data_IF_625734952725
#
_entry.id   IF_625734952725
#
_cell.length_a   1.000
_cell.length_b   1.000
_cell.length_c   1.000
_cell.angle_alpha   90.00
_cell.angle_beta   90.00
_cell.angle_gamma   90.00
#
_symmetry.space_group_name_H-M   'P 1'
#
loop_
_entity.id
_entity.type
_entity.pdbx_description
1 polymer ?
#
# COMPACT_ATOMS: atom_id res chain seq x y z
N UNK A 1 -27.90 -11.82 12.61
CA UNK A 1 -28.09 -10.36 11.94
C UNK A 1 -29.35 -10.23 11.70
N UNK A 2 -29.66 -8.75 12.26
CA UNK A 2 -30.94 -8.55 11.99
C UNK A 2 -31.96 -7.94 10.49
N UNK A 3 -32.77 -8.50 10.16
CA UNK A 3 -33.41 -8.11 9.09
C UNK A 3 -33.50 -6.33 9.12
N UNK A 4 -33.19 -5.61 8.21
CA UNK A 4 -33.08 -3.83 8.18
C UNK A 4 -33.95 -3.72 7.16
N UNK A 5 -34.67 -2.86 6.60
CA UNK A 5 -35.40 -2.29 5.83
C UNK A 5 -34.56 -1.57 4.95
N UNK A 6 -34.56 -2.22 3.80
CA UNK A 6 -34.00 -2.17 2.71
C UNK A 6 -33.52 -0.87 1.97
N UNK A 7 -34.87 -0.07 2.38
CA UNK A 7 -35.11 1.40 2.07
C UNK A 7 -34.23 2.26 2.86
N UNK A 8 -33.63 2.15 4.03
CA UNK A 8 -32.74 2.73 5.13
C UNK A 8 -31.26 2.39 4.72
N UNK A 9 -31.12 1.72 4.21
CA UNK A 9 -29.60 1.28 3.96
C UNK A 9 -28.94 1.50 2.50
N UNK A 10 -27.81 1.45 2.49
CA UNK A 10 -26.80 1.67 1.34
C UNK A 10 -27.17 0.45 0.34
N UNK A 11 -27.32 0.93 -1.08
CA UNK A 11 -27.11 -0.65 -1.97
C UNK A 11 -25.88 -1.80 -2.17
N UNK A 12 -24.64 -1.18 -1.38
CA UNK A 12 -23.92 -1.96 -0.89
C UNK A 12 -23.85 -2.54 0.38
N UNK A 13 -24.79 -2.41 1.30
CA UNK A 13 -25.18 -3.49 2.40
C UNK A 13 -26.05 -4.91 2.25
N UNK A 14 -25.95 -5.53 3.34
CA UNK A 14 -26.55 -6.54 3.75
C UNK A 14 -26.83 -7.31 4.29
N UNK A 15 -27.96 -8.07 4.34
CA UNK A 15 -28.10 -9.05 5.56
C UNK A 15 -28.08 -10.46 5.07
N UNK A 16 -27.39 -11.00 3.87
CA UNK A 16 -27.57 -12.02 3.44
C UNK A 16 -25.91 -12.37 3.48
N UNK A 17 -25.46 -13.36 4.57
CA UNK A 17 -23.80 -13.47 4.61
C UNK A 17 -23.61 -14.49 3.69
N UNK A 18 -24.13 -14.68 2.40
CA UNK A 18 -23.43 -15.16 1.23
C UNK A 18 -22.77 -14.28 0.18
N UNK A 19 -23.53 -13.04 0.30
CA UNK A 19 -22.54 -11.71 0.12
C UNK A 19 -21.38 -11.28 0.07
N UNK A 20 -21.04 -11.58 1.46
CA UNK A 20 -19.96 -11.32 2.48
C UNK A 20 -19.11 -12.55 2.17
N UNK A 21 -19.30 -13.94 2.01
CA UNK A 21 -19.01 -14.96 1.92
C UNK A 21 -18.29 -15.04 0.11
N UNK A 22 -18.97 -14.49 -0.69
CA UNK A 22 -18.77 -14.28 -2.26
C UNK A 22 -17.58 -12.73 -2.16
N UNK A 23 -17.60 -12.26 -1.38
CA UNK A 23 -16.90 -10.82 -1.37
C UNK A 23 -15.40 -11.36 -0.93
N UNK A 24 -15.49 -12.37 -0.25
CA UNK A 24 -14.11 -13.26 0.63
C UNK A 24 -13.15 -13.74 -0.71
N UNK A 25 -13.93 -14.14 -1.87
CA UNK A 25 -13.22 -14.75 -3.02
C UNK A 25 -12.04 -14.23 -3.65
N UNK A 26 -11.49 -14.71 -4.27
CA UNK A 26 -9.95 -14.38 -5.27
C UNK A 26 -9.71 -15.65 -5.96
N UNK A 27 -9.08 -15.43 -7.15
CA UNK A 27 -8.47 -16.29 -7.91
C UNK A 27 -7.19 -16.44 -7.38
N UNK A 28 -6.34 -17.63 -7.82
CA UNK A 28 -5.44 -17.77 -7.71
C UNK A 28 -4.02 -16.39 -7.74
N UNK A 29 -4.69 -15.74 -8.59
CA UNK A 29 -3.44 -14.45 -9.25
C UNK A 29 -4.05 -13.39 -8.23
N UNK A 30 -4.95 -13.77 -7.50
CA UNK A 30 -4.93 -12.10 -6.25
C UNK A 30 -6.10 -11.50 -6.71
N UNK A 31 -6.61 -11.82 -8.15
CA UNK A 31 -7.68 -11.10 -8.35
C UNK A 31 -8.92 -11.35 -7.61
N UNK A 32 -9.77 -9.76 -7.53
CA UNK A 32 -10.63 -9.92 -6.51
C UNK A 32 -12.62 -10.63 -7.29
N UNK A 33 -13.06 -11.48 -6.49
CA UNK A 33 -13.96 -11.85 -7.23
C UNK A 33 -15.17 -10.44 -6.49
N UNK A 34 -16.04 -10.13 -7.14
CA UNK A 34 -17.64 -9.07 -6.61
C UNK A 34 -18.76 -9.37 -7.42
N UNK A 35 -19.79 -9.05 -6.52
CA UNK A 35 -21.12 -9.04 -7.30
C UNK A 35 -21.36 -7.92 -7.82
N UNK A 36 -22.30 -8.07 -8.92
CA UNK A 36 -23.05 -7.34 -9.54
C UNK A 36 -24.44 -7.45 -9.30
N UNK A 37 -25.77 -6.64 -9.78
CA UNK A 37 -26.70 -7.41 -9.74
C UNK A 37 -27.34 -7.47 -10.74
N UNK A 38 -28.05 -8.42 -11.56
CA UNK A 38 -28.56 -7.92 -13.10
C UNK A 38 -30.11 -7.15 -12.99
N UNK A 39 -30.81 -6.57 -14.07
CA UNK A 39 -31.81 -6.04 -14.15
C UNK A 39 -32.76 -6.62 -13.51
N UNK A 40 -33.03 -8.31 -13.14
CA UNK A 40 -34.07 -8.82 -12.34
C UNK A 40 -33.67 -8.77 -10.80
N UNK A 41 -32.24 -8.03 -10.22
CA UNK A 41 -32.08 -7.89 -8.75
C UNK A 41 -31.17 -9.19 -8.40
N UNK A 42 -30.80 -10.32 -9.23
CA UNK A 42 -30.29 -11.04 -8.97
C UNK A 42 -28.55 -11.35 -9.15
N UNK A 43 -28.10 -11.86 -7.80
CA UNK A 43 -26.75 -11.42 -7.91
C UNK A 43 -25.82 -12.48 -8.69
N UNK A 44 -24.81 -11.47 -9.60
CA UNK A 44 -24.10 -12.42 -10.10
C UNK A 44 -21.97 -12.15 -9.39
N UNK A 45 -21.64 -13.08 -10.05
CA UNK A 45 -20.26 -12.73 -9.32
C UNK A 45 -19.14 -12.24 -11.21
N UNK A 46 -18.60 -11.72 -10.66
CA UNK A 46 -17.59 -11.10 -11.74
C UNK A 46 -16.13 -10.71 -11.09
N UNK A 47 -15.16 -10.92 -12.25
CA UNK A 47 -13.66 -11.04 -12.17
C UNK A 47 -13.22 -9.61 -13.09
N UNK A 48 -12.32 -9.02 -12.61
CA UNK A 48 -11.48 -8.19 -13.93
C UNK A 48 -9.84 -8.82 -13.94
N UNK A 49 -9.71 -9.34 -15.61
CA UNK A 49 -8.26 -9.71 -15.85
C UNK A 49 -8.38 -8.65 -17.13
N UNK A 50 -6.63 -8.87 -17.34
CA UNK A 50 -6.44 -7.99 -17.98
C UNK A 50 -7.05 -6.17 -18.97
N UNK A 51 -7.39 -5.78 -17.90
CA UNK A 51 -8.79 -4.93 -18.05
C UNK A 51 -9.86 -4.79 -18.35
N UNK A 52 -10.56 -6.70 -18.57
CA UNK A 52 -11.74 -6.59 -19.12
C UNK A 52 -12.08 -7.35 -18.11
N UNK A 53 -13.25 -7.34 -18.10
CA UNK A 53 -14.66 -7.67 -16.77
C UNK A 53 -15.07 -8.76 -17.40
N UNK A 54 -15.16 -9.68 -16.31
CA UNK A 54 -16.02 -11.26 -17.18
C UNK A 54 -16.75 -11.39 -15.53
N UNK A 55 -18.18 -12.47 -16.91
CA UNK A 55 -19.35 -12.81 -15.46
C UNK A 55 -18.38 -13.82 -14.96
N UNK A 56 -18.06 -14.77 -14.16
CA UNK A 56 -17.89 -15.67 -13.12
C UNK A 56 -19.25 -16.63 -13.30
N UNK A 57 -18.72 -17.85 -13.95
CA UNK A 57 -20.04 -19.19 -14.36
C UNK A 57 -19.68 -20.18 -13.48
N UNK A 58 -20.64 -21.00 -12.57
CA UNK A 58 -20.36 -21.78 -12.22
C UNK A 58 -20.78 -23.26 -13.04
N UNK A 59 -20.34 -24.39 -13.06
CA UNK A 59 -20.25 -25.40 -14.21
C UNK A 59 -21.42 -26.39 -13.19
N UNK A 60 -22.85 -26.64 -13.52
CA UNK A 60 -23.61 -27.71 -12.93
C UNK A 60 -23.39 -28.79 -12.30
N UNK A 61 -22.31 -29.58 -13.40
CA UNK A 61 -22.20 -30.76 -13.09
C UNK A 61 -21.05 -31.12 -12.04
N UNK A 62 -19.84 -30.11 -12.10
CA UNK A 62 -18.64 -30.05 -11.67
C UNK A 62 -17.63 -29.43 -10.54
N UNK A 63 -19.16 -28.35 -10.11
CA UNK A 63 -18.99 -27.06 -9.28
C UNK A 63 -17.91 -26.33 -9.25
N UNK A 64 -17.33 -26.15 -10.77
CA UNK A 64 -16.02 -25.72 -11.04
C UNK A 64 -16.78 -24.19 -11.89
N UNK A 65 -15.82 -23.48 -10.82
CA UNK A 65 -15.71 -21.70 -11.95
C UNK A 65 -15.40 -21.62 -13.09
N UNK A 66 -15.75 -20.59 -13.77
CA UNK A 66 -15.19 -20.41 -15.16
C UNK A 66 -15.74 -19.28 -15.71
N UNK A 67 -14.73 -18.54 -16.45
CA UNK A 67 -15.34 -17.33 -17.18
C UNK A 67 -14.91 -18.04 -18.81
N UNK A 68 -15.76 -16.72 -19.50
CA UNK A 68 -15.82 -17.06 -21.30
C UNK A 68 -15.12 -15.78 -21.59
N UNK A 69 -13.66 -16.01 -21.93
CA UNK A 69 -12.94 -15.05 -22.95
C UNK A 69 -13.47 -14.81 -24.22
N UNK A 70 -13.58 -15.69 -25.17
CA UNK A 70 -14.27 -15.40 -26.17
C UNK A 70 -15.80 -16.51 -26.45
N UNK A 71 -16.48 -17.07 -27.45
CA UNK A 71 -17.78 -17.95 -27.85
C UNK A 71 -17.72 -18.88 -27.58
N UNK A 72 -16.41 -19.66 -27.55
CA UNK A 72 -15.46 -21.10 -27.39
C UNK A 72 -14.55 -21.68 -26.60
N UNK A 73 -13.90 -20.08 -25.72
CA UNK A 73 -13.11 -20.47 -24.98
C UNK A 73 -13.17 -20.16 -23.42
N UNK A 74 -13.19 -21.11 -22.73
CA UNK A 74 -13.45 -21.18 -20.92
C UNK A 74 -12.20 -21.27 -20.86
N UNK A 75 -12.31 -20.31 -19.35
CA UNK A 75 -11.01 -20.61 -18.84
C UNK A 75 -11.29 -20.83 -17.30
N UNK A 76 -10.93 -21.91 -16.68
CA UNK A 76 -11.12 -22.27 -14.86
C UNK A 76 -10.58 -21.66 -14.15
N UNK A 77 -11.29 -21.47 -13.30
CA UNK A 77 -10.97 -20.32 -12.31
C UNK A 77 -11.01 -21.23 -10.93
N UNK A 78 -9.58 -21.39 -10.36
CA UNK A 78 -9.47 -21.61 -8.95
C UNK A 78 -9.71 -20.49 -8.08
N UNK A 79 -11.08 -20.70 -7.09
CA UNK A 79 -11.40 -19.77 -6.45
C UNK A 79 -10.67 -20.09 -4.82
N UNK A 80 -10.29 -19.54 -4.10
CA UNK A 80 -9.99 -19.41 -2.83
C UNK A 80 -10.56 -18.31 -1.82
N UNK A 81 -10.87 -19.00 -0.67
CA UNK A 81 -11.59 -18.05 0.52
C UNK A 81 -10.48 -17.13 1.00
N UNK A 82 -10.21 -15.79 0.89
CA UNK A 82 -9.19 -15.18 1.78
C UNK A 82 -9.86 -14.41 2.92
N UNK A 83 -9.47 -14.36 4.04
CA UNK A 83 -9.87 -13.87 5.06
C UNK A 83 -10.68 -12.26 5.06
N UNK A 84 -11.63 -12.10 5.93
CA UNK A 84 -12.26 -10.92 6.15
C UNK A 84 -11.76 -10.29 6.85
N UNK A 85 -11.32 -8.88 7.11
CA UNK A 85 -11.11 -7.97 8.33
C UNK A 85 -12.43 -6.64 8.60
N UNK A 86 -11.91 -6.38 9.64
CA UNK A 86 -13.06 -4.97 9.56
C UNK A 86 -11.99 -3.74 9.54
N UNK A 87 -12.53 -3.02 8.77
CA UNK A 87 -11.72 -1.73 8.41
C UNK A 87 -11.84 -0.83 9.36
N UNK A 88 -12.64 -0.99 10.57
CA UNK A 88 -12.71 -0.38 11.71
C UNK A 88 -13.77 -0.77 12.83
N UNK A 89 -13.56 -0.53 13.87
CA UNK A 89 -13.90 -1.10 15.28
C UNK A 89 -15.70 -0.97 14.89
N UNK A 90 -16.14 -2.33 14.81
CA UNK A 90 -17.76 -2.11 14.61
C UNK A 90 -18.23 -2.75 15.90
N UNK A 91 -19.61 -1.92 16.39
CA UNK A 91 -20.30 -2.03 17.35
C UNK A 91 -21.18 -2.98 17.37
N UNK A 92 -21.73 -3.80 18.31
CA UNK A 92 -23.19 -4.41 18.32
C UNK A 92 -24.06 -3.78 17.18
N UNK A 93 -25.01 -4.43 16.05
CA UNK A 93 -25.80 -4.03 15.76
C UNK A 93 -25.42 -2.92 14.28
N UNK A 94 -23.82 -2.98 13.88
CA UNK A 94 -23.38 -2.11 13.00
C UNK A 94 -24.13 -2.89 11.65
N UNK A 95 -24.63 -1.72 11.20
CA UNK A 95 -24.78 -2.48 9.59
C UNK A 95 -23.45 -2.91 8.67
N UNK A 96 -23.05 -3.64 8.29
CA UNK A 96 -21.86 -4.36 7.60
C UNK A 96 -22.31 -4.20 6.08
N UNK A 97 -21.04 -3.42 5.33
CA UNK A 97 -21.25 -2.90 3.82
C UNK A 97 -19.71 -3.47 3.94
N UNK A 98 -19.97 -4.46 2.42
CA UNK A 98 -18.56 -4.05 1.72
C UNK A 98 -17.22 -3.19 1.93
N UNK A 99 -17.69 -1.89 2.21
CA UNK A 99 -16.53 -0.95 2.53
C UNK A 99 -15.84 -0.79 3.41
N UNK A 100 -16.80 -1.55 4.69
CA UNK A 100 -16.30 -1.58 6.20
C UNK A 100 -15.27 -2.84 6.20
N UNK A 101 -14.58 -3.59 5.27
CA UNK A 101 -14.06 -4.81 4.87
C UNK A 101 -13.11 -5.22 3.87
N UNK A 102 -12.15 -5.48 4.74
CA UNK A 102 -10.98 -5.61 4.05
C UNK A 102 -10.95 -7.00 3.67
N UNK A 103 -10.51 -7.53 2.30
CA UNK A 103 -10.52 -9.05 1.96
C UNK A 103 -9.10 -9.05 2.52
N UNK A 104 -8.38 -10.61 2.60
CA UNK A 104 -7.10 -11.04 3.12
C UNK A 104 -6.70 -10.46 4.25
N UNK A 105 -5.51 -10.46 3.75
CA UNK A 105 -4.18 -10.49 4.67
C UNK A 105 -3.92 -9.32 5.19
N UNK A 106 -4.75 -8.69 6.43
CA UNK A 106 -4.23 -8.39 8.12
C UNK A 106 -3.65 -9.59 8.67
N UNK A 107 -3.15 -10.98 8.02
CA UNK A 107 -1.86 -11.48 8.36
C UNK A 107 -1.01 -10.63 7.39
N UNK A 108 -0.25 -10.12 8.29
CA UNK A 108 1.24 -9.27 7.76
C UNK A 108 2.33 -10.26 6.53
N UNK A 109 1.72 -10.10 5.29
CA UNK A 109 1.85 -10.46 4.34
C UNK A 109 4.02 -10.91 4.69
N UNK A 110 4.16 -11.93 4.09
CA UNK A 110 5.36 -12.67 4.70
C UNK A 110 6.24 -11.14 4.40
N UNK A 111 6.59 -11.04 3.05
CA UNK A 111 7.69 -9.40 2.82
C UNK A 111 7.04 -8.28 3.87
N UNK A 112 6.14 -8.14 4.36
CA UNK A 112 6.04 -6.44 5.18
C UNK A 112 6.67 -6.54 6.40
N UNK A 113 7.70 -5.89 6.50
CA UNK A 113 8.34 -5.45 8.13
C UNK A 113 7.98 -3.50 7.98
N UNK A 114 7.83 -3.78 9.52
CA UNK A 114 8.07 -2.49 10.30
C UNK A 114 9.61 -1.71 10.25
N UNK A 115 9.02 -0.49 9.59
CA UNK A 115 10.49 0.06 9.20
C UNK A 115 10.26 1.51 10.34
N UNK A 116 11.27 2.03 10.31
CA UNK A 116 11.64 3.13 11.13
C UNK A 116 12.01 4.17 10.17
N UNK A 117 11.78 5.51 10.11
CA UNK A 117 12.35 6.40 9.08
C UNK A 117 12.16 7.97 10.23
N UNK A 118 13.08 9.03 10.17
CA UNK A 118 13.14 10.11 10.94
C UNK A 118 14.19 11.13 10.11
N UNK A 119 13.55 11.16 8.27
CA UNK A 119 14.04 12.03 7.61
C UNK A 119 13.11 12.93 7.13
N UNK A 120 11.76 12.44 7.49
CA UNK A 120 10.46 13.05 6.41
C UNK A 120 10.42 14.17 7.22
N UNK A 121 10.19 15.32 6.40
CA UNK A 121 9.22 15.95 6.76
C UNK A 121 7.65 15.57 7.19
N UNK A 122 7.18 16.19 8.15
CA UNK A 122 5.87 15.27 8.72
C UNK A 122 5.11 16.63 8.42
N UNK A 123 3.76 16.16 8.72
CA UNK A 123 2.06 17.30 9.18
C UNK A 123 2.26 17.50 10.52
N UNK A 124 1.83 18.77 10.96
CA UNK A 124 1.69 18.99 12.23
C UNK A 124 0.83 18.08 12.90
N UNK A 125 -0.20 17.74 12.24
CA UNK A 125 -1.96 16.75 12.84
C UNK A 125 -1.55 15.59 12.57
N UNK A 126 -0.57 14.88 11.88
CA UNK A 126 0.22 13.93 12.36
C UNK A 126 -0.22 12.91 13.14
N UNK A 127 -1.02 11.92 13.30
CA UNK A 127 -1.26 10.96 14.51
C UNK A 127 -0.93 9.68 14.61
N UNK A 128 -0.48 8.50 15.10
CA UNK A 128 -0.86 7.52 14.92
C UNK A 128 -2.51 6.77 14.59
N UNK A 129 -2.36 5.92 13.50
CA UNK A 129 -3.56 5.29 12.60
C UNK A 129 -3.84 6.35 11.63
N UNK A 130 -3.26 7.72 11.25
CA UNK A 130 -3.00 7.90 10.76
C UNK A 130 -2.80 7.37 8.72
N UNK A 131 -3.35 7.44 8.12
CA UNK A 131 -2.66 7.05 6.69
C UNK A 131 -2.09 8.31 5.49
N UNK A 132 -1.15 7.86 5.33
CA UNK A 132 0.27 8.60 4.41
C UNK A 132 0.57 8.24 3.67
N UNK A 133 0.99 8.97 2.40
CA UNK A 133 1.60 8.68 1.13
C UNK A 133 3.37 9.30 1.79
N UNK A 134 4.42 8.49 1.50
CA UNK A 134 5.72 9.54 1.35
C UNK A 134 5.83 9.76 -0.09
N UNK A 135 6.52 10.99 -0.18
CA UNK A 135 6.68 11.63 -1.50
C UNK A 135 8.11 12.44 -1.52
N UNK A 136 8.83 12.50 -2.48
CA UNK A 136 10.13 12.96 -2.82
C UNK A 136 9.33 14.36 -3.33
N UNK A 137 9.69 15.69 -3.32
CA UNK A 137 9.68 16.87 -4.18
C UNK A 137 11.30 17.39 -4.52
N UNK A 138 11.43 17.19 -5.71
CA UNK A 138 12.57 18.13 -6.26
C UNK A 138 12.93 19.31 -6.30
N UNK A 139 14.15 19.94 -6.63
CA UNK A 139 13.85 21.55 -6.49
C UNK A 139 13.02 22.03 -7.93
N UNK A 140 13.12 21.65 -8.50
CA UNK A 140 12.29 22.00 -10.09
C UNK A 140 10.93 21.79 -9.73
N UNK A 141 10.33 21.51 -8.75
CA UNK A 141 9.10 21.56 -7.99
C UNK A 141 8.43 19.89 -8.91
N UNK A 142 9.18 19.20 -9.36
CA UNK A 142 8.60 18.09 -9.24
C UNK A 142 8.83 17.12 -8.43
N UNK A 143 7.29 16.20 -8.28
CA UNK A 143 6.83 15.61 -6.87
C UNK A 143 6.73 13.83 -7.36
N UNK A 144 7.11 13.23 -6.52
CA UNK A 144 6.84 11.67 -6.68
C UNK A 144 6.22 11.09 -5.98
N UNK A 145 5.44 10.25 -5.46
CA UNK A 145 4.77 9.59 -4.42
C UNK A 145 6.16 8.61 -4.82
N UNK A 146 6.49 8.03 -3.48
CA UNK A 146 7.15 6.67 -3.40
C UNK A 146 6.66 5.17 -2.74
N UNK A 147 5.73 5.59 -1.70
CA UNK A 147 4.29 4.77 -1.15
C UNK A 147 3.63 5.41 -1.07
N UNK A 148 2.41 4.47 -0.94
CA UNK A 148 0.86 4.81 -0.52
C UNK A 148 0.58 4.18 0.14
N UNK A 149 -1.26 5.07 0.95
CA UNK A 149 -1.63 4.64 1.61
C UNK A 149 -1.05 3.82 3.00
N UNK A 150 0.14 3.86 3.30
CA UNK A 150 0.76 2.92 4.89
C UNK A 150 -0.02 3.93 6.32
N UNK A 151 -0.40 3.18 6.90
CA UNK A 151 -0.97 3.34 8.34
C UNK A 151 0.00 3.74 9.15
N UNK A 152 0.53 5.21 9.90
CA UNK A 152 1.36 5.48 10.56
C UNK A 152 1.07 5.40 12.10
N UNK A 153 2.37 4.60 12.70
CA UNK A 153 2.56 4.68 14.21
C UNK A 153 3.90 5.78 14.07
N UNK A 154 3.43 6.60 15.48
CA UNK A 154 4.13 7.32 15.60
C UNK A 154 4.90 7.00 17.19
N UNK A 155 6.37 6.73 17.74
CA UNK A 155 6.87 6.13 18.14
C UNK A 155 6.96 7.37 20.19
N UNK A 156 6.38 6.85 21.36
CA UNK A 156 6.21 7.35 22.04
C UNK A 156 7.24 7.24 22.69
N UNK A 157 7.92 8.56 23.43
CA UNK A 157 9.36 8.60 24.23
C UNK A 157 8.69 9.36 25.35
N UNK A 158 9.00 8.67 26.69
CA UNK A 158 9.17 9.04 27.73
C UNK A 158 7.49 10.06 27.97
N UNK A 159 6.68 9.35 27.16
CA UNK A 159 5.00 9.97 27.87
C UNK A 159 5.07 11.35 26.34
N UNK A 160 5.84 11.32 25.48
CA UNK A 160 5.59 12.93 24.58
C UNK A 160 5.97 11.56 22.69
N UNK A 161 5.23 11.59 22.23
CA UNK A 161 5.66 11.59 21.05
C UNK A 161 6.72 11.86 20.19
N UNK A 162 7.11 11.37 18.93
CA UNK A 162 8.59 11.87 18.43
C UNK A 162 8.09 12.90 17.43
N UNK A 163 9.11 13.88 16.99
CA UNK A 163 8.71 14.74 16.24
C UNK A 163 8.97 14.48 14.96
N UNK A 164 10.13 13.81 14.64
CA UNK A 164 10.67 13.32 13.32
C UNK A 164 10.42 12.00 13.03
N UNK A 165 10.26 11.08 14.15
CA UNK A 165 10.31 9.87 13.49
C UNK A 165 8.73 8.81 13.48
N UNK A 166 8.55 7.95 12.22
CA UNK A 166 7.16 7.19 12.35
C UNK A 166 8.01 5.62 12.02
N UNK A 167 6.84 5.15 12.09
CA UNK A 167 6.60 3.41 12.14
C UNK A 167 5.43 3.65 10.71
N UNK A 168 6.12 2.90 10.34
CA UNK A 168 5.43 2.12 8.92
C UNK A 168 5.90 0.79 8.42
N UNK A 169 4.74 -0.12 7.83
CA UNK A 169 4.46 -1.32 7.75
C UNK A 169 5.06 -0.89 6.11
N UNK A 170 6.07 -1.67 5.36
CA UNK A 170 6.24 -1.68 3.98
C UNK A 170 6.37 -3.60 3.13
N UNK A 171 6.20 -3.73 2.46
CA UNK A 171 6.70 -4.83 1.80
C UNK A 171 8.15 -4.87 0.86
N UNK A 172 8.88 -5.68 0.61
CA UNK A 172 10.16 -5.60 0.46
C UNK A 172 10.08 -4.86 -0.62
N UNK A 173 9.70 -4.46 -1.57
CA UNK A 173 9.46 -3.77 -3.20
C UNK A 173 9.45 -2.38 -2.64
N UNK A 174 8.95 -2.12 -1.77
CA UNK A 174 8.34 -0.50 -1.11
C UNK A 174 9.53 -0.19 -0.39
N UNK A 175 10.27 -0.81 0.35
CA UNK A 175 11.36 -0.99 0.97
C UNK A 175 12.42 -0.45 0.13
N UNK A 176 12.54 -1.19 -1.02
CA UNK A 176 13.83 -0.89 -2.16
C UNK A 176 13.55 0.56 -2.66
N UNK A 177 12.08 0.97 -2.80
CA UNK A 177 12.13 2.17 -3.82
C UNK A 177 12.33 3.04 -2.51
N UNK A 178 11.68 2.76 -1.16
CA UNK A 178 12.17 3.68 -0.40
C UNK A 178 13.64 3.95 -0.14
N UNK A 179 14.75 2.88 0.15
CA UNK A 179 16.14 3.23 -0.20
C UNK A 179 16.12 4.07 -1.37
N UNK A 180 15.75 3.49 -2.30
CA UNK A 180 16.23 4.31 -3.61
C UNK A 180 16.04 5.65 -3.86
N UNK A 181 14.68 6.16 -3.04
CA UNK A 181 14.15 7.42 -2.76
C UNK A 181 15.11 8.36 -2.03
N UNK A 182 15.56 7.92 -0.95
CA UNK A 182 16.15 7.76 0.17
C UNK A 182 17.84 9.18 -0.40
N UNK A 183 18.02 7.80 -0.71
CA UNK A 183 19.83 7.93 -1.81
C UNK A 183 19.61 9.25 -2.81
N UNK A 184 18.31 9.15 -3.46
CA UNK A 184 18.08 10.24 -4.61
C UNK A 184 18.05 11.86 -3.93
N UNK A 185 16.98 11.47 -2.65
CA UNK A 185 16.84 12.58 -2.02
C UNK A 185 18.35 13.51 -1.05
N UNK A 186 19.18 12.48 -0.83
CA UNK A 186 20.47 13.00 0.05
C UNK A 186 21.19 12.98 -1.36
N UNK A 187 21.22 13.18 -2.09
CA UNK A 187 22.09 13.04 -3.13
C UNK A 187 21.52 14.56 -4.20
N UNK A 188 20.30 15.18 -3.97
CA UNK A 188 19.94 16.14 -4.59
C UNK A 188 19.90 17.72 -3.66
N UNK A 189 20.49 18.29 -3.45
CA UNK A 189 20.55 20.00 -2.75
C UNK A 189 19.29 20.42 -2.67
N UNK A 190 18.19 20.50 -1.78
CA UNK A 190 17.29 21.20 -2.17
C UNK A 190 16.00 20.03 -2.24
N UNK A 191 16.03 19.05 -2.50
CA UNK A 191 15.26 18.09 -2.71
C UNK A 191 14.75 17.40 -0.96
N UNK A 192 13.54 17.25 -1.04
CA UNK A 192 12.71 16.76 0.35
C UNK A 192 12.21 15.36 0.31
N UNK A 193 12.09 14.44 0.89
CA UNK A 193 11.15 13.44 1.41
C UNK A 193 10.13 14.15 2.84
N UNK A 194 8.86 14.12 2.37
CA UNK A 194 7.84 14.42 3.26
C UNK A 194 6.45 13.68 3.03
N UNK A 195 5.95 13.75 4.15
CA UNK A 195 4.91 13.17 4.22
C UNK A 195 2.73 13.46 3.99
N UNK A 196 2.38 13.17 3.46
CA UNK A 196 0.64 13.57 2.83
C UNK A 196 0.20 12.66 3.56
N UNK A 197 -0.87 13.19 4.67
CA UNK A 197 -1.93 12.61 5.32
C UNK A 197 -3.28 12.41 4.46
N UNK A 198 -4.18 11.14 4.11
CA UNK A 198 -5.35 11.05 4.13
C UNK A 198 -6.24 12.00 4.46
N UNK A 199 -7.42 12.73 4.49
CA UNK A 199 -8.07 13.25 4.87
C UNK A 199 -9.28 12.47 5.37
N UNK A 200 -9.54 11.56 4.26
CA UNK A 200 -10.82 10.26 5.05
C UNK A 200 -10.38 8.80 4.43
N UNK A 201 -9.23 8.76 5.07
CA UNK A 201 -8.35 6.82 4.82
C UNK A 201 -9.30 5.93 4.31
N UNK A 202 -10.59 6.06 4.93
CA UNK A 202 -11.48 5.00 4.89
C UNK A 202 -12.47 4.93 3.76
N UNK A 203 -12.29 6.14 2.86
CA UNK A 203 -13.09 6.65 1.90
C UNK A 203 -12.50 6.99 0.44
N UNK A 204 -11.20 7.33 0.28
CA UNK A 204 -9.93 7.57 -0.09
C UNK A 204 -9.39 5.77 -1.15
N UNK A 205 -9.41 6.24 -2.30
CA UNK A 205 -8.47 5.25 -2.46
C UNK A 205 -6.88 4.70 -2.35
N UNK A 206 -6.14 4.05 -2.16
CA UNK A 206 -4.88 4.41 -2.46
C UNK A 206 -4.17 5.02 -3.67
N UNK A 207 -3.25 6.33 -3.84
CA UNK A 207 -2.67 6.85 -4.64
C UNK A 207 -1.62 5.81 -5.07
N UNK A 208 -1.56 5.86 -6.73
CA UNK A 208 -0.89 5.07 -7.58
C UNK A 208 0.88 5.79 -7.38
N UNK A 209 1.62 4.82 -6.78
CA UNK A 209 3.34 5.49 -6.53
C UNK A 209 3.87 5.94 -7.93
N UNK A 210 4.67 6.86 -8.13
CA UNK A 210 4.85 7.36 -9.32
C UNK A 210 6.61 7.37 -9.32
N UNK A 211 6.93 7.31 -8.39
CA UNK A 211 8.74 7.30 -8.14
C UNK A 211 9.58 6.11 -8.88
N UNK A 212 10.10 6.73 -9.68
CA UNK A 212 11.01 5.72 -10.37
C UNK A 212 11.99 5.22 -10.08
N UNK A 213 12.61 4.39 -9.72
CA UNK A 213 13.95 3.78 -8.78
C UNK A 213 14.57 3.66 -9.94
N UNK A 214 16.08 3.86 -9.39
CA UNK A 214 17.08 3.71 -10.50
C UNK A 214 17.26 2.32 -11.40
N UNK A 215 18.28 1.99 -12.35
CA UNK A 215 18.52 1.36 -12.74
C UNK A 215 18.44 -0.10 -11.97
N UNK A 216 19.68 0.09 -11.06
CA UNK A 216 20.22 -0.90 -9.78
C UNK A 216 19.08 -1.32 -9.14
N UNK A 217 18.27 -0.52 -8.90
CA UNK A 217 17.08 -1.17 -8.06
C UNK A 217 16.34 -1.87 -8.53
N UNK A 218 15.66 -1.16 -9.91
CA UNK A 218 14.82 -1.85 -10.84
C UNK A 218 14.88 -3.33 -11.54
N UNK A 219 16.39 -3.44 -11.25
CA UNK A 219 17.15 -4.75 -11.62
C UNK A 219 17.25 -5.80 -10.52
N UNK A 220 17.21 -5.15 -9.18
CA UNK A 220 17.32 -6.19 -8.14
C UNK A 220 15.23 -6.21 -7.56
N UNK A 221 14.37 -5.53 -8.01
CA UNK A 221 12.81 -5.53 -7.75
C UNK A 221 12.50 -6.64 -8.95
N UNK A 222 13.29 -6.69 -10.02
CA UNK A 222 12.58 -8.27 -10.84
C UNK A 222 13.53 -9.54 -10.55
N UNK A 223 13.97 -9.05 -9.48
CA UNK A 223 14.89 -10.91 -9.19
C UNK A 223 14.90 -11.15 -7.64
N UNK A 224 14.78 -10.06 -6.78
CA UNK A 224 14.39 -10.27 -5.29
C UNK A 224 13.71 -11.31 -5.22
N UNK A 225 13.88 -12.38 -4.33
CA UNK A 225 13.28 -13.97 -4.44
C UNK A 225 12.54 -13.78 -2.93
N UNK A 226 12.18 -12.17 -2.11
CA UNK A 226 11.24 -12.29 -1.50
C UNK A 226 10.37 -11.20 -1.67
N UNK A 227 9.99 -10.48 -3.08
CA UNK A 227 9.24 -10.00 -3.48
C UNK A 227 8.10 -11.10 -4.45
N UNK A 228 6.79 -10.55 -3.47
CA UNK A 228 5.58 -11.45 -3.82
C UNK A 228 5.05 -11.00 -5.28
N UNK A 229 4.84 -12.24 -5.43
CA UNK A 229 4.55 -12.08 -7.22
C UNK A 229 3.11 -11.14 -7.42
N UNK A 230 2.61 -10.95 -6.41
CA UNK A 230 1.38 -9.90 -6.74
C UNK A 230 2.41 -8.69 -7.01
N UNK A 231 2.75 -8.22 -6.15
CA UNK A 231 4.00 -6.97 -5.87
C UNK A 231 5.02 -6.79 -7.14
N UNK A 232 5.50 -8.09 -7.36
CA UNK A 232 5.86 -8.35 -9.09
C UNK A 232 5.28 -8.07 -10.51
N UNK A 233 3.98 -8.36 -10.16
CA UNK A 233 3.05 -7.74 -11.35
C UNK A 233 2.96 -6.48 -11.25
N UNK A 234 2.69 -5.28 -10.64
CA UNK A 234 2.81 -4.39 -9.97
C UNK A 234 3.59 -3.42 -10.51
N UNK A 235 5.33 -4.29 -9.88
CA UNK A 235 6.20 -3.79 -11.00
C UNK A 235 6.32 -4.14 -12.43
N UNK A 236 6.17 -4.81 -12.73
CA UNK A 236 5.81 -4.41 -13.90
C UNK A 236 5.27 -3.51 -14.96
N UNK A 237 4.16 -3.24 -14.51
CA UNK A 237 3.27 -2.45 -14.66
C UNK A 237 4.02 -0.91 -14.71
N UNK A 238 4.13 -0.57 -13.47
CA UNK A 238 5.20 0.75 -12.98
C UNK A 238 6.39 0.77 -13.82
N UNK A 239 7.04 0.15 -14.32
CA UNK A 239 8.25 -0.06 -15.46
C UNK A 239 7.99 -0.59 -16.42
N UNK A 240 6.95 -0.71 -17.59
CA UNK A 240 6.85 -0.85 -18.80
C UNK A 240 7.08 0.60 -19.06
N UNK A 241 6.85 0.11 -20.72
CA UNK A 241 7.45 1.45 -21.88
C UNK A 241 6.29 2.32 -21.64
N UNK A 242 4.89 2.16 -21.47
CA UNK A 242 4.11 3.22 -21.18
C UNK A 242 3.62 3.76 -20.23
N UNK A 243 4.27 3.08 -19.34
CA UNK A 243 4.16 3.82 -17.65
C UNK A 243 4.80 5.47 -17.89
N UNK A 244 5.82 5.67 -18.55
CA UNK A 244 6.35 6.78 -18.15
C UNK A 244 7.78 7.26 -16.86
N UNK A 245 8.21 6.17 -16.71
CA UNK A 245 8.66 5.74 -15.32
C UNK A 245 9.82 5.89 -16.09
N UNK A 246 10.56 5.36 -17.37
CA UNK A 246 12.10 6.02 -17.64
C UNK A 246 12.07 7.36 -17.88
N UNK A 247 11.02 7.93 -18.57
CA UNK A 247 10.92 9.45 -18.38
C UNK A 247 11.52 10.53 -17.31
N UNK A 248 10.11 9.33 -16.28
CA UNK A 248 10.43 10.09 -15.55
C UNK A 248 11.71 10.10 -14.03
N UNK A 249 12.70 8.61 -14.68
CA UNK A 249 13.96 8.47 -13.98
C UNK A 249 15.08 9.45 -14.75
N UNK A 250 14.90 9.98 -16.11
CA UNK A 250 15.64 10.71 -16.81
C UNK A 250 15.73 12.17 -15.66
N UNK A 251 14.77 12.81 -15.65
CA UNK A 251 14.56 13.79 -15.13
C UNK A 251 15.49 13.89 -13.47
N UNK A 252 15.44 12.71 -12.76
CA UNK A 252 16.07 12.70 -11.42
C UNK A 252 17.04 12.58 -12.06
N UNK A 253 17.69 11.71 -13.07
CA UNK A 253 18.98 11.77 -13.15
C UNK A 253 19.95 13.16 -13.82
N UNK A 254 19.17 13.48 -14.44
CA UNK A 254 19.41 14.55 -14.83
C UNK A 254 20.10 16.26 -13.59
N UNK A 255 19.14 16.08 -12.34
CA UNK A 255 18.98 16.72 -11.46
C UNK A 255 20.53 16.28 -10.61
N UNK A 256 20.62 14.40 -10.67
CA UNK A 256 22.22 14.09 -9.86
C UNK A 256 22.87 14.60 -10.77
N UNK A 257 22.67 14.32 -12.15
CA UNK A 257 24.60 14.92 -12.60
C UNK A 257 24.39 16.12 -12.27
N UNK A 258 23.58 17.08 -12.58
CA UNK A 258 24.02 18.72 -12.71
C UNK A 258 24.64 18.58 -10.86
N UNK A 259 24.55 17.83 -10.40
CA UNK A 259 25.31 18.26 -8.95
C UNK A 259 26.20 16.85 -8.34
N UNK A 260 27.09 16.34 -9.29
CA UNK A 260 27.95 15.29 -9.02
C UNK A 260 28.82 15.44 -7.50
N UNK A 261 29.20 16.60 -7.50
CA UNK A 261 30.84 16.58 -6.84
C UNK A 261 29.74 16.91 -5.01
N UNK A 262 29.21 17.31 -5.28
CA UNK A 262 28.03 17.96 -4.05
C UNK A 262 27.22 16.88 -3.31
N UNK A 263 26.49 16.24 -4.59
CA UNK A 263 25.56 14.85 -3.83
C UNK A 263 26.62 14.34 -3.25
N UNK A 264 27.32 13.43 -3.98
CA UNK A 264 28.57 12.51 -3.02
C UNK A 264 28.38 12.88 -1.80
N UNK A 265 29.03 14.04 -1.55
CA UNK A 265 29.29 14.87 0.12
C UNK A 265 28.26 14.84 0.21
N UNK A 266 27.35 15.68 0.20
CA UNK A 266 26.19 15.58 0.67
C UNK A 266 24.98 13.99 1.11
N UNK A 267 25.15 13.04 0.34
CA UNK A 267 25.00 11.62 0.58
C UNK A 267 25.68 11.20 1.97
N UNK A 268 26.76 11.39 2.15
CA UNK A 268 27.50 10.93 3.01
C UNK A 268 27.82 11.46 4.63
N UNK A 269 27.54 12.84 4.13
CA UNK A 269 26.36 13.55 5.63
C UNK A 269 25.55 12.91 6.31
N UNK A 270 24.82 13.16 5.27
CA UNK A 270 23.57 12.72 5.22
C UNK A 270 23.17 11.50 5.99
N UNK A 271 23.92 10.47 5.41
CA UNK A 271 23.79 9.41 6.23
C UNK A 271 24.38 9.05 7.53
N UNK A 272 25.35 9.70 7.61
CA UNK A 272 26.14 9.79 8.72
C UNK A 272 24.98 9.90 10.23
N UNK A 273 24.44 10.98 9.41
CA UNK A 273 23.64 12.54 10.71
C UNK A 273 22.37 11.41 10.79
N UNK A 274 21.77 10.43 9.76
CA UNK A 274 20.98 9.80 9.95
C UNK A 274 20.70 8.91 10.68
N UNK A 275 22.35 7.96 10.82
CA UNK A 275 22.27 6.85 11.40
C UNK A 275 22.87 7.71 12.89
N UNK A 276 23.60 8.36 13.04
CA UNK A 276 23.26 9.38 14.63
C UNK A 276 22.12 9.49 15.14
N UNK A 277 21.48 10.34 14.60
CA UNK A 277 19.94 10.32 15.50
C UNK A 277 19.10 9.29 15.35
N UNK A 278 19.79 7.90 14.39
CA UNK A 278 18.60 6.77 14.98
C UNK A 278 19.25 5.99 15.74
N UNK A 279 20.66 5.87 16.29
CA UNK A 279 21.07 5.86 17.48
C UNK A 279 20.87 6.38 18.37
N UNK A 280 20.50 7.88 18.77
CA UNK A 280 19.98 8.41 19.74
C UNK A 280 18.75 8.58 20.42
N UNK A 281 17.83 8.10 19.11
CA UNK A 281 16.44 7.98 19.57
C UNK A 281 16.31 7.08 19.94
N UNK A 282 16.82 5.57 19.46
CA UNK A 282 16.72 4.67 19.98
C UNK A 282 17.56 4.49 21.58
N UNK A 283 18.48 4.99 21.83
CA UNK A 283 18.70 5.01 23.05
C UNK A 283 17.71 6.21 23.98
N UNK A 284 17.16 6.70 23.54
CA UNK A 284 16.47 7.65 24.51
C UNK A 284 15.11 6.77 24.61
N UNK A 285 14.31 5.98 23.66
CA UNK A 285 13.42 5.40 24.32
C UNK A 285 13.99 4.11 24.60
N UNK A 286 14.79 3.41 24.72
CA UNK A 286 15.13 2.53 25.93
C UNK A 286 15.25 3.38 27.25
N UNK A 287 15.57 3.84 27.52
CA UNK A 287 15.91 5.02 28.88
C UNK A 287 14.29 5.60 29.47
N UNK A 288 13.74 5.44 28.16
CA UNK A 288 12.46 5.76 28.81
C UNK A 288 11.65 4.93 29.12
N UNK A 289 11.74 3.53 28.72
CA UNK A 289 11.10 2.55 29.06
C UNK A 289 11.65 1.73 30.28
N UNK A 290 12.80 1.69 30.54
CA UNK A 290 14.17 1.54 32.24
C UNK A 290 13.08 2.62 32.68
N UNK A 291 13.03 3.69 32.80
CA UNK A 291 12.05 4.47 34.19
C UNK A 291 10.89 4.08 33.93
N UNK A 292 10.13 3.79 33.47
CA UNK A 292 8.58 2.92 34.27
C UNK A 292 8.52 1.70 35.34
N UNK A 293 10.12 1.23 35.12
CA UNK A 293 10.22 -0.40 36.15
C UNK A 293 10.28 0.12 37.55
N UNK A 294 10.28 1.54 37.96
CA UNK A 294 10.68 2.12 39.07
C UNK A 294 9.68 2.58 40.08
N UNK A 295 8.30 2.48 40.05
CA UNK A 295 7.48 2.80 41.26
C UNK A 295 6.68 1.22 41.33
#
# INVERSE_FOLDING_TARGET
IQTVNKTLVPSNATSDISLIENYALQDKEGNDIYTKYNKNDEPKLYIKKDNNEYEVKQEEETDNYYIEKNKDEKEYLELNSVPLVAKVTMKKNTLITTELLSKGDNTVQNDVRKQEYNMFVLPMDLQTGDYIDVRIMLPSGQDYIVVAKKEVEIPNVGGTDSEDTIWINLSEDEILHMSCAIVDAYKINGAKLYVTKYTEAGMQDAATPTYPANESTTTLLQKDPNILEKAMNEIRNRYSQTSGAELRRDYIKDTIDAQTDQGQANLETKMEESITNSKNSRKDYLESLSGVTSE
#
